data_IF_603026479558
#
_entry.id   IF_603026479558
#
_cell.length_a   1.000
_cell.length_b   1.000
_cell.length_c   1.000
_cell.angle_alpha   90.00
_cell.angle_beta   90.00
_cell.angle_gamma   90.00
#
_symmetry.space_group_name_H-M   'P 1'
#
loop_
_entity.id
_entity.type
_entity.pdbx_description
1 polymer ?
#
# COMPACT_ATOMS: atom_id res chain seq x y z
N UNK A 1 44.38 -26.56 4.45
CA UNK A 1 44.02 -25.15 4.49
C UNK A 1 43.11 -24.16 3.64
N UNK A 2 42.04 -24.03 4.30
CA UNK A 2 41.53 -22.74 4.90
C UNK A 2 41.29 -22.10 3.51
N UNK A 3 39.62 -21.99 4.02
CA UNK A 3 38.42 -21.93 5.18
C UNK A 3 37.41 -21.38 3.90
N UNK A 4 36.02 -21.76 4.57
CA UNK A 4 34.93 -21.39 4.13
C UNK A 4 34.31 -19.63 4.31
N UNK A 5 33.44 -19.80 3.06
CA UNK A 5 32.56 -18.19 3.80
C UNK A 5 31.33 -17.88 2.77
N UNK A 6 30.41 -18.53 3.03
CA UNK A 6 28.62 -18.53 3.76
C UNK A 6 28.00 -16.89 2.44
N UNK A 7 27.02 -17.37 1.55
CA UNK A 7 26.48 -16.69 0.74
C UNK A 7 26.14 -15.40 1.85
N UNK A 8 25.87 -14.46 1.36
CA UNK A 8 25.77 -12.87 2.20
C UNK A 8 24.35 -12.83 1.82
N UNK A 9 23.36 -13.57 2.89
CA UNK A 9 22.37 -13.34 3.10
C UNK A 9 22.36 -11.49 4.01
N UNK A 10 22.68 -10.42 3.33
CA UNK A 10 22.11 -9.33 3.88
C UNK A 10 20.68 -9.62 4.66
N UNK A 11 20.78 -9.02 5.90
CA UNK A 11 19.51 -9.18 6.76
C UNK A 11 18.51 -8.28 5.61
N UNK A 12 17.53 -8.64 5.06
CA UNK A 12 16.30 -7.33 4.94
C UNK A 12 15.89 -6.46 6.29
N UNK A 13 15.39 -5.60 6.01
CA UNK A 13 15.15 -4.83 6.84
C UNK A 13 13.90 -5.53 6.85
N UNK A 14 13.26 -6.27 8.09
CA UNK A 14 11.68 -6.67 8.62
C UNK A 14 11.24 -5.30 8.21
N UNK A 15 10.85 -5.53 6.64
CA UNK A 15 9.16 -4.26 6.60
C UNK A 15 8.41 -4.67 7.78
N UNK A 16 7.44 -3.67 8.65
CA UNK A 16 6.81 -3.83 8.92
C UNK A 16 5.53 -4.23 8.54
N UNK A 17 5.26 -5.21 9.09
CA UNK A 17 3.99 -6.07 8.43
C UNK A 17 3.00 -5.17 8.26
N UNK A 18 2.40 -4.57 6.87
CA UNK A 18 1.57 -4.07 6.27
C UNK A 18 0.12 -4.87 6.29
N UNK A 19 0.14 -5.89 6.38
CA UNK A 19 -0.49 -7.07 6.82
C UNK A 19 -1.61 -6.92 7.64
N UNK A 20 -0.80 -6.39 9.42
CA UNK A 20 -1.38 -6.10 10.70
C UNK A 20 -1.92 -4.84 10.84
N UNK A 21 -1.17 -3.42 9.71
CA UNK A 21 -1.97 -1.94 9.97
C UNK A 21 -3.43 -2.12 9.55
N UNK A 22 -3.27 -3.01 8.64
CA UNK A 22 -4.67 -3.20 8.06
C UNK A 22 -6.14 -4.00 8.29
N UNK A 23 -5.72 -4.55 9.39
CA UNK A 23 -7.01 -5.71 9.98
C UNK A 23 -7.82 -4.68 10.71
N UNK A 24 -7.76 -3.73 10.99
CA UNK A 24 -9.09 -3.18 11.22
C UNK A 24 -9.13 -1.70 11.30
N UNK A 25 -8.24 -0.66 10.38
CA UNK A 25 -8.34 0.14 10.59
C UNK A 25 -8.32 0.92 8.59
N UNK A 26 -9.08 0.21 7.57
CA UNK A 26 -9.41 0.16 6.18
C UNK A 26 -10.55 1.01 6.15
N UNK A 27 -10.75 2.47 5.09
CA UNK A 27 -11.49 3.08 5.36
C UNK A 27 -11.78 1.99 3.57
N UNK A 28 -13.01 1.71 3.31
CA UNK A 28 -13.08 0.98 2.16
C UNK A 28 -13.33 2.51 1.14
N UNK A 29 -13.18 1.86 -0.14
CA UNK A 29 -13.26 3.09 -1.39
C UNK A 29 -14.93 2.76 -2.07
N UNK A 30 -15.42 3.52 -1.95
CA UNK A 30 -17.11 3.81 -2.81
C UNK A 30 -16.53 2.68 -4.02
N UNK A 31 -17.99 2.17 -4.68
CA UNK A 31 -17.77 1.73 -5.74
C UNK A 31 -18.32 3.19 -6.65
N UNK A 32 -17.35 3.45 -7.28
CA UNK A 32 -17.26 4.42 -8.29
C UNK A 32 -16.13 4.08 -9.53
N UNK A 33 -16.76 4.38 -10.32
CA UNK A 33 -15.94 4.57 -11.91
C UNK A 33 -14.19 4.97 -11.46
N UNK A 34 -13.14 4.53 -11.27
CA UNK A 34 -12.61 5.50 -11.07
C UNK A 34 -11.99 6.48 -12.53
N UNK A 35 -12.44 6.39 -13.66
CA UNK A 35 -11.90 7.30 -14.54
C UNK A 35 -12.23 8.86 -14.35
N UNK A 36 -13.59 9.00 -13.82
CA UNK A 36 -14.11 9.98 -14.06
C UNK A 36 -14.13 10.68 -12.39
N UNK A 37 -13.12 10.54 -11.60
CA UNK A 37 -13.20 11.51 -10.08
C UNK A 37 -12.00 12.51 -10.07
N UNK A 38 -12.84 13.47 -9.77
CA UNK A 38 -11.54 14.88 -9.92
C UNK A 38 -11.54 15.01 -8.43
N UNK A 39 -9.78 14.93 -8.42
CA UNK A 39 -9.52 15.17 -6.57
C UNK A 39 -8.57 16.39 -6.37
N UNK A 40 -8.74 16.91 -5.23
CA UNK A 40 -8.14 18.63 -4.93
C UNK A 40 -6.50 17.82 -4.84
N UNK A 41 -5.74 18.77 -4.94
CA UNK A 41 -4.23 18.49 -5.46
C UNK A 41 -3.99 19.42 -3.51
N UNK A 42 -4.47 18.96 -2.49
CA UNK A 42 -4.23 18.93 -1.36
C UNK A 42 -3.47 17.57 -1.18
N UNK A 43 -2.32 17.60 -0.37
CA UNK A 43 -1.56 16.80 0.06
C UNK A 43 -1.87 15.91 1.45
N UNK A 44 -2.67 14.81 1.91
CA UNK A 44 -2.72 14.17 3.11
C UNK A 44 -3.05 12.76 2.82
N UNK A 45 -1.84 11.73 2.98
CA UNK A 45 -1.38 11.24 1.95
C UNK A 45 -1.83 9.67 3.12
N UNK A 46 -2.14 9.28 2.18
CA UNK A 46 -2.97 7.34 2.83
C UNK A 46 -1.84 6.42 1.94
N UNK A 47 -2.38 5.24 2.77
CA UNK A 47 -1.70 4.04 2.25
C UNK A 47 -2.60 3.24 1.73
N UNK A 48 -2.68 3.29 0.19
CA UNK A 48 -3.96 2.27 -0.37
C UNK A 48 -3.51 1.08 -0.19
N UNK A 49 -4.19 0.33 -0.13
CA UNK A 49 -4.63 -1.31 -0.23
C UNK A 49 -4.91 -1.93 -2.03
N UNK A 50 -4.32 -2.64 -2.54
CA UNK A 50 -4.92 -2.74 -4.00
C UNK A 50 -4.98 -4.29 -3.90
N UNK A 51 -5.93 -5.03 -4.93
CA UNK A 51 -6.31 -6.15 -5.10
C UNK A 51 -6.25 -6.58 -6.82
N UNK A 52 -5.42 -6.95 -7.22
CA UNK A 52 -5.39 -7.98 -8.71
C UNK A 52 -6.03 -9.19 -8.56
N UNK A 53 -6.76 -10.04 -8.76
CA UNK A 53 -6.60 -11.36 -8.36
C UNK A 53 -6.58 -12.07 -7.14
N UNK A 54 -5.56 -12.72 -6.87
CA UNK A 54 -4.79 -13.02 -5.31
C UNK A 54 -3.72 -12.02 -5.12
N UNK A 55 -3.40 -11.16 -5.69
CA UNK A 55 -2.12 -10.10 -5.31
C UNK A 55 -2.28 -8.86 -4.72
N UNK A 56 -1.77 -9.00 -3.58
CA UNK A 56 -2.35 -7.33 -2.55
C UNK A 56 -0.96 -7.18 -2.84
N UNK A 57 -1.45 -5.64 -3.11
CA UNK A 57 -0.12 -4.51 -3.33
C UNK A 57 -0.56 -3.11 -2.23
N UNK A 58 0.39 -2.62 -1.78
CA UNK A 58 0.43 -0.93 -0.92
C UNK A 58 0.77 -0.07 -1.44
N UNK A 59 0.69 1.11 -1.58
CA UNK A 59 1.59 2.18 -2.21
C UNK A 59 0.94 3.45 -1.39
N UNK A 60 1.17 4.47 -1.31
CA UNK A 60 1.26 5.75 -0.52
C UNK A 60 0.49 6.46 -2.21
N UNK A 61 -0.67 7.53 -1.71
CA UNK A 61 -1.45 8.10 -2.31
C UNK A 61 -1.51 9.24 -1.86
N UNK A 62 -1.41 10.21 -2.44
CA UNK A 62 -1.52 11.36 -2.42
C UNK A 62 -2.56 11.92 -1.48
N UNK A 63 -4.28 11.32 -1.43
CA UNK A 63 -4.62 11.97 -0.82
C UNK A 63 -5.78 10.79 -1.03
N UNK A 64 -6.98 10.39 -0.34
CA UNK A 64 -7.94 9.30 0.11
C UNK A 64 -8.72 9.58 -1.48
N UNK A 65 -8.97 11.12 -2.00
CA UNK A 65 -9.51 10.58 -3.18
C UNK A 65 -8.54 9.95 -4.40
N UNK A 66 -7.32 10.68 -4.65
CA UNK A 66 -6.50 9.88 -5.32
C UNK A 66 -6.05 8.51 -5.02
N UNK A 67 -6.33 7.67 -4.00
CA UNK A 67 -6.29 6.49 -3.43
C UNK A 67 -7.35 5.75 -4.15
N UNK A 68 -9.01 5.82 -3.58
CA UNK A 68 -9.99 5.80 -4.40
C UNK A 68 -10.03 5.98 -6.16
N UNK A 69 -9.23 6.52 -6.67
CA UNK A 69 -9.05 6.82 -7.84
C UNK A 69 -8.43 5.80 -8.65
N UNK A 70 -8.13 5.02 -8.43
CA UNK A 70 -6.98 3.65 -8.35
C UNK A 70 -7.97 2.08 -8.38
N UNK A 71 -8.05 1.82 -10.35
CA UNK A 71 -8.87 0.79 -10.30
C UNK A 71 -8.70 -0.32 -9.35
N UNK A 72 -7.51 -0.56 -8.94
CA UNK A 72 -7.78 -1.76 -7.90
C UNK A 72 -7.84 -2.09 -6.83
N UNK A 73 -8.22 -0.24 -6.45
CA UNK A 73 -8.33 0.00 -4.72
C UNK A 73 -9.33 -0.77 -4.47
N UNK A 74 -9.23 -1.37 -2.76
CA UNK A 74 -9.82 -2.13 -2.22
C UNK A 74 -10.06 -1.05 -0.66
N UNK A 75 -9.53 -0.49 -0.60
CA UNK A 75 -9.29 0.74 0.47
C UNK A 75 -8.06 1.00 1.11
N UNK A 76 -7.82 2.14 2.03
CA UNK A 76 -6.81 2.74 2.13
C UNK A 76 -6.86 3.40 3.91
N UNK A 77 -5.73 3.32 4.22
CA UNK A 77 -5.58 4.05 5.73
C UNK A 77 -4.80 5.37 6.07
N UNK A 78 -5.29 5.82 6.58
CA UNK A 78 -4.28 7.52 7.34
C UNK A 78 -2.67 7.22 7.18
N UNK A 79 -1.64 7.93 6.58
CA UNK A 79 -0.50 8.07 6.45
C UNK A 79 -0.02 6.83 5.44
N UNK A 80 1.32 7.41 5.53
CA UNK A 80 2.29 6.64 3.81
C UNK A 80 2.07 5.39 4.63
N UNK A 81 2.41 4.52 3.37
CA UNK A 81 2.99 2.93 3.57
C UNK A 81 4.24 2.72 4.31
N UNK A 82 4.86 1.76 5.01
CA UNK A 82 5.54 1.50 6.23
C UNK A 82 6.65 0.34 5.32
#
# INVERSE_FOLDING_TARGET
MSDVGTSGQTPTPSSPDLSQQFEGALTQCPPTNPANNICTAQYEPVCVKTKVGSVVSYRTASNACSACNIPEAVGYTKGECN
#
